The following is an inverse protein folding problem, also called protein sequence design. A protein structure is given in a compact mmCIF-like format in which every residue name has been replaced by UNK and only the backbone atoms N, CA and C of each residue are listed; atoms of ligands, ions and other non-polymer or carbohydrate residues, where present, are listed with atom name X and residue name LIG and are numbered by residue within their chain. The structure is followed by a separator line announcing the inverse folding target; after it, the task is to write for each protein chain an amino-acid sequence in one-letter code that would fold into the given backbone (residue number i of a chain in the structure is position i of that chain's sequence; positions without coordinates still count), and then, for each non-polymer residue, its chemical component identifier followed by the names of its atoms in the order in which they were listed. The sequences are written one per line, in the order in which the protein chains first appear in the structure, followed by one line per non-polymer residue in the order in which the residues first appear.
data_IF_925452350954
#
_entry.id   IF_925452350954
#
_cell.length_a   1.000
_cell.length_b   1.000
_cell.length_c   1.000
_cell.angle_alpha   90.00
_cell.angle_beta   90.00
_cell.angle_gamma   90.00
#
_symmetry.space_group_name_H-M   'P 1'
#
loop_
_entity.id
_entity.type
_entity.pdbx_description
1 polymer ?
#
# COMPACT_ATOMS: atom_id res chain seq x y z
N UNK A 1 44.10 36.49 -54.51
CA UNK A 1 44.82 34.98 -54.78
C UNK A 1 44.98 34.17 -53.34
N UNK A 2 44.29 33.06 -53.30
CA UNK A 2 44.10 31.98 -52.49
C UNK A 2 44.99 32.31 -50.73
N UNK A 3 43.89 32.24 -50.07
CA UNK A 3 44.11 31.73 -48.72
C UNK A 3 42.78 31.04 -47.60
N UNK A 4 42.56 30.24 -47.12
CA UNK A 4 43.38 29.70 -46.64
C UNK A 4 42.00 29.27 -45.31
N UNK A 5 40.95 28.72 -45.55
CA UNK A 5 39.30 28.15 -44.91
C UNK A 5 40.39 26.95 -43.89
N UNK A 6 41.07 27.04 -42.85
CA UNK A 6 41.05 26.26 -41.79
C UNK A 6 41.53 26.73 -40.39
N UNK A 7 40.02 27.84 -40.30
CA UNK A 7 40.29 28.13 -38.89
C UNK A 7 38.87 27.80 -37.83
N UNK A 8 37.95 27.25 -38.50
CA UNK A 8 36.68 27.65 -37.91
C UNK A 8 36.13 25.66 -36.85
N UNK A 9 37.15 25.09 -37.56
CA UNK A 9 36.71 24.03 -36.75
C UNK A 9 37.38 23.51 -35.33
N UNK A 10 37.98 24.51 -34.41
CA UNK A 10 38.59 24.24 -33.27
C UNK A 10 37.82 24.44 -31.81
N UNK A 11 36.80 25.24 -31.88
CA UNK A 11 35.93 25.89 -30.99
C UNK A 11 34.75 25.28 -30.95
N UNK A 12 34.48 23.86 -31.19
CA UNK A 12 33.00 23.16 -31.11
C UNK A 12 33.50 21.97 -30.88
N UNK A 13 34.21 21.75 -29.53
CA UNK A 13 34.93 20.28 -29.23
C UNK A 13 34.72 20.87 -27.02
N UNK A 14 34.62 21.36 -26.88
CA UNK A 14 34.59 22.07 -25.80
C UNK A 14 33.07 22.51 -24.64
N UNK A 15 31.96 21.69 -24.99
CA UNK A 15 30.72 22.00 -24.55
C UNK A 15 29.77 20.76 -24.42
N UNK A 16 30.75 19.82 -24.23
CA UNK A 16 29.55 18.43 -23.62
C UNK A 16 30.22 17.71 -22.48
N UNK A 17 31.20 18.56 -21.67
CA UNK A 17 31.29 17.89 -20.22
C UNK A 17 30.22 18.37 -18.89
N UNK A 18 29.24 18.83 -19.11
CA UNK A 18 28.74 19.68 -18.12
C UNK A 18 27.22 19.00 -17.51
N UNK A 19 26.76 18.37 -17.76
CA UNK A 19 25.58 17.62 -17.21
C UNK A 19 25.78 16.32 -16.69
N UNK A 20 26.43 16.37 -15.24
CA UNK A 20 26.53 14.91 -14.48
C UNK A 20 25.57 15.70 -13.82
N UNK A 21 24.27 15.72 -14.03
CA UNK A 21 22.90 16.12 -13.19
C UNK A 21 23.09 15.00 -11.92
N UNK A 22 23.30 15.76 -10.88
CA UNK A 22 22.60 15.01 -9.82
C UNK A 22 21.55 14.11 -10.04
N UNK A 23 21.60 12.67 -9.71
CA UNK A 23 20.61 11.93 -10.03
C UNK A 23 20.24 11.76 -8.40
N UNK A 24 19.32 12.65 -7.70
CA UNK A 24 19.07 12.58 -6.54
C UNK A 24 18.63 11.01 -6.29
N UNK A 25 19.39 10.23 -5.56
CA UNK A 25 19.08 9.00 -4.97
C UNK A 25 17.88 9.24 -4.50
N UNK A 26 16.90 9.46 -4.27
CA UNK A 26 15.85 9.21 -3.38
C UNK A 26 15.61 7.93 -3.82
N UNK A 27 16.24 6.85 -3.16
CA UNK A 27 15.53 5.51 -3.06
C UNK A 27 14.47 5.33 -2.18
N UNK A 28 13.33 5.71 -2.95
CA UNK A 28 11.98 5.17 -2.30
C UNK A 28 12.29 3.92 -1.98
N UNK A 29 12.13 3.48 -1.15
CA UNK A 29 12.29 1.93 -0.70
C UNK A 29 10.86 1.45 -1.23
N UNK A 30 11.26 0.48 -2.28
CA UNK A 30 9.91 0.26 -2.33
C UNK A 30 8.82 -0.75 -1.82
N UNK A 31 8.35 -0.46 -0.95
CA UNK A 31 7.82 -1.61 -0.21
C UNK A 31 7.08 -2.98 -1.22
N UNK A 32 7.93 -3.81 -0.72
CA UNK A 32 8.02 -4.85 -1.19
C UNK A 32 6.60 -5.67 -0.75
N UNK A 33 6.02 -6.61 -1.90
CA UNK A 33 4.69 -7.56 -1.10
C UNK A 33 5.97 -8.83 -0.77
N UNK A 34 5.05 -8.91 0.48
CA UNK A 34 5.11 -10.36 1.12
C UNK A 34 4.40 -11.38 0.82
N UNK A 35 4.35 -12.99 0.28
CA UNK A 35 3.21 -13.64 0.48
C UNK A 35 3.08 -14.38 1.80
N UNK A 36 1.40 -14.42 1.64
CA UNK A 36 1.02 -14.75 3.20
C UNK A 36 0.53 -15.92 3.02
N UNK A 37 1.43 -17.10 3.65
CA UNK A 37 1.22 -18.72 3.49
C UNK A 37 0.37 -19.22 3.57
N UNK A 38 -0.15 -18.60 5.37
CA UNK A 38 -1.26 -19.28 6.13
C UNK A 38 -1.70 -18.29 6.89
N UNK A 39 -2.41 -18.64 7.40
CA UNK A 39 -4.14 -17.59 8.42
C UNK A 39 -2.78 -17.01 9.55
N UNK A 40 -2.40 -17.97 10.43
CA UNK A 40 -1.24 -18.23 11.61
C UNK A 40 -0.24 -17.16 11.64
N UNK A 41 0.31 -16.77 10.24
CA UNK A 41 1.33 -15.60 10.30
C UNK A 41 0.58 -14.15 10.52
N UNK A 42 -0.60 -14.09 10.24
CA UNK A 42 -1.24 -12.84 10.05
C UNK A 42 -2.27 -12.72 11.27
N UNK A 43 -2.59 -13.79 12.07
CA UNK A 43 -3.77 -14.08 13.08
C UNK A 43 -2.99 -12.77 13.82
N UNK A 44 -3.88 -12.25 14.66
CA UNK A 44 -3.97 -11.04 15.88
C UNK A 44 -4.84 -9.95 15.06
N UNK A 45 -4.21 -8.56 16.35
CA UNK A 45 -4.52 -7.54 16.16
C UNK A 45 -4.06 -6.29 15.42
N UNK A 46 -4.73 -6.02 14.38
CA UNK A 46 -4.45 -5.20 13.40
C UNK A 46 -5.29 -3.66 13.24
N UNK A 47 -3.88 -2.44 13.46
CA UNK A 47 -4.91 -1.37 13.67
C UNK A 47 -4.64 -0.13 12.22
N UNK A 48 -5.63 0.66 11.87
CA UNK A 48 -5.38 1.68 11.01
C UNK A 48 -6.02 2.48 10.42
N UNK A 49 -6.27 2.87 9.33
CA UNK A 49 -7.06 3.82 8.79
C UNK A 49 -7.46 3.24 7.61
N UNK A 50 -8.88 3.50 7.47
CA UNK A 50 -9.92 2.90 5.99
C UNK A 50 -10.23 4.06 5.56
N UNK A 51 -10.02 4.19 4.27
CA UNK A 51 -10.82 5.50 3.39
C UNK A 51 -11.90 4.65 2.69
N UNK A 52 -12.79 5.52 2.05
CA UNK A 52 -14.08 5.08 1.61
C UNK A 52 -13.99 5.76 0.09
N UNK A 53 -13.78 5.54 -0.65
CA UNK A 53 -14.20 6.25 -1.62
C UNK A 53 -15.06 7.27 -2.06
N UNK A 54 -15.03 8.20 -2.68
CA UNK A 54 -16.07 9.15 -2.83
C UNK A 54 -16.23 10.13 -1.45
N UNK A 55 -15.37 9.83 -0.45
CA UNK A 55 -15.66 10.44 0.91
C UNK A 55 -13.93 11.36 1.14
N UNK A 56 -14.46 12.66 0.75
CA UNK A 56 -13.37 13.19 0.68
C UNK A 56 -12.24 13.60 2.39
N UNK A 57 -13.18 13.66 2.97
CA UNK A 57 -12.71 13.79 4.45
C UNK A 57 -13.21 12.94 5.61
N UNK A 58 -13.10 11.62 5.22
CA UNK A 58 -13.51 10.07 6.20
C UNK A 58 -12.34 9.20 6.09
N UNK A 59 -11.45 10.11 6.90
CA UNK A 59 -10.65 8.43 6.75
C UNK A 59 -10.63 8.02 8.47
N UNK A 60 -11.38 6.67 8.92
CA UNK A 60 -11.55 6.03 10.00
C UNK A 60 -11.00 5.32 10.73
N UNK A 61 -10.26 5.79 11.79
CA UNK A 61 -9.46 4.69 12.77
C UNK A 61 -10.18 3.13 13.17
N UNK A 62 -9.53 2.10 12.60
CA UNK A 62 -10.21 1.23 12.20
C UNK A 62 -9.40 -0.21 13.05
N UNK A 63 -9.95 -0.85 14.02
CA UNK A 63 -8.91 -2.26 14.42
C UNK A 63 -9.55 -3.67 13.91
N UNK A 64 -9.06 -4.18 13.63
CA UNK A 64 -9.44 -5.82 12.78
C UNK A 64 -8.33 -6.87 13.60
N UNK A 65 -9.28 -7.83 13.68
CA UNK A 65 -8.63 -8.67 14.33
C UNK A 65 -9.17 -10.19 13.53
N UNK A 66 -8.21 -10.76 13.44
CA UNK A 66 -8.06 -12.20 12.55
C UNK A 66 -7.71 -13.11 13.16
N UNK A 67 -8.43 -13.60 13.50
CA UNK A 67 -8.53 -15.71 14.34
C UNK A 67 -7.48 -16.24 13.19
N UNK A 68 -7.08 -16.95 14.16
CA UNK A 68 -6.22 -18.61 13.26
C UNK A 68 -7.26 -19.38 12.41
N UNK A 69 -8.89 -19.46 12.79
CA UNK A 69 -9.55 -19.86 12.24
C UNK A 69 -10.02 -19.54 11.02
N UNK A 70 -9.79 -18.12 10.30
CA UNK A 70 -10.10 -17.50 9.24
C UNK A 70 -11.17 -16.58 9.56
N UNK A 71 -11.52 -16.51 10.63
CA UNK A 71 -12.73 -15.54 10.95
C UNK A 71 -12.15 -14.20 11.50
N UNK A 72 -12.85 -13.35 11.06
CA UNK A 72 -12.20 -11.68 11.22
C UNK A 72 -13.13 -11.06 11.79
N UNK A 73 -13.13 -9.46 12.30
CA UNK A 73 -14.36 -9.04 13.19
C UNK A 73 -13.09 -7.46 12.71
N UNK A 74 -13.61 -6.66 12.22
CA UNK A 74 -13.40 -5.29 12.24
C UNK A 74 -13.96 -4.21 13.20
N UNK A 75 -13.88 -3.12 13.83
CA UNK A 75 -14.66 -2.63 14.24
C UNK A 75 -14.12 -1.01 13.69
N UNK A 76 -14.69 0.10 13.76
CA UNK A 76 -14.57 1.59 13.72
C UNK A 76 -14.84 2.59 14.90
N UNK A 77 -13.71 3.28 14.93
CA UNK A 77 -13.61 3.88 16.42
C UNK A 77 -14.22 5.41 16.72
N UNK A 78 -15.06 5.65 14.76
CA UNK A 78 -16.14 6.72 15.25
C UNK A 78 -17.10 6.53 15.92
N UNK A 79 -17.26 7.88 16.80
CA UNK A 79 -18.51 8.03 17.33
C UNK A 79 -20.02 7.86 16.80
N UNK A 80 -19.80 8.41 15.19
CA UNK A 80 -20.97 8.43 14.33
C UNK A 80 -21.32 7.12 13.84
N UNK A 81 -21.80 5.90 14.17
CA UNK A 81 -21.83 4.76 13.53
C UNK A 81 -20.79 4.17 13.78
N UNK A 82 -20.92 2.93 14.65
CA UNK A 82 -19.99 1.98 15.14
C UNK A 82 -19.97 0.88 13.71
N UNK A 83 -19.26 1.00 12.40
CA UNK A 83 -18.98 -0.41 11.58
C UNK A 83 -18.65 -1.30 12.45
N UNK A 84 -19.39 -2.26 12.69
CA UNK A 84 -18.73 -3.79 13.02
C UNK A 84 -19.08 -4.63 11.82
N UNK A 85 -17.95 -5.52 11.12
CA UNK A 85 -18.08 -5.96 10.50
C UNK A 85 -17.09 -7.04 10.61
N UNK A 86 -17.77 -8.18 10.26
CA UNK A 86 -17.09 -9.42 10.44
C UNK A 86 -17.73 -10.70 8.99
N UNK A 87 -16.75 -11.66 9.06
CA UNK A 87 -16.81 -12.56 8.25
C UNK A 87 -15.32 -13.62 8.14
N UNK A 88 -15.50 -13.88 6.86
CA UNK A 88 -14.04 -15.08 6.77
C UNK A 88 -12.78 -14.13 5.94
N UNK A 89 -11.67 -14.46 6.14
CA UNK A 89 -10.66 -14.93 5.05
C UNK A 89 -10.04 -15.74 4.80
N UNK A 90 -9.05 -16.25 3.63
CA UNK A 90 -8.91 -16.99 3.43
C UNK A 90 -7.27 -16.78 2.07
N UNK A 91 -6.17 -17.84 2.29
CA UNK A 91 -5.39 -17.80 1.80
C UNK A 91 -5.40 -18.08 0.10
N UNK A 92 -5.02 -17.23 -0.59
CA UNK A 92 -4.95 -17.38 -1.90
C UNK A 92 -3.44 -16.66 -2.53
N UNK A 93 -2.90 -17.59 -3.38
CA UNK A 93 -2.06 -16.72 -4.52
C UNK A 93 -0.96 -15.81 -3.71
N UNK A 94 -0.82 -16.10 -2.30
CA UNK A 94 0.09 -15.21 -1.21
C UNK A 94 -0.82 -13.91 -1.03
N UNK A 95 -2.15 -13.87 -1.37
CA UNK A 95 -3.12 -12.71 -0.48
C UNK A 95 -4.18 -13.50 0.24
N UNK A 96 -4.78 -12.58 1.02
CA UNK A 96 -5.92 -13.12 2.07
C UNK A 96 -7.07 -12.23 1.06
N UNK A 97 -7.93 -13.23 0.72
CA UNK A 97 -9.69 -13.77 0.03
C UNK A 97 -10.44 -12.92 1.50
N UNK A 98 -10.60 -11.49 1.01
CA UNK A 98 -11.77 -11.26 2.48
C UNK A 98 -13.01 -11.41 1.93
N UNK A 99 -14.22 -12.23 2.65
CA UNK A 99 -15.56 -12.49 2.45
C UNK A 99 -16.47 -11.66 3.76
N UNK A 100 -16.86 -10.94 3.35
CA UNK A 100 -17.59 -9.93 4.77
C UNK A 100 -19.18 -10.99 4.52
N UNK A 101 -19.38 -10.99 5.80
CA UNK A 101 -21.06 -11.83 6.11
C UNK A 101 -22.17 -10.83 5.39
N UNK A 102 -21.82 -9.33 5.75
CA UNK A 102 -22.65 -8.52 4.96
C UNK A 102 -22.84 -8.20 3.19
N UNK A 103 -21.89 -9.09 2.31
CA UNK A 103 -21.78 -9.11 0.89
C UNK A 103 -20.51 -8.09 1.08
N UNK A 104 -19.60 -7.55 1.57
CA UNK A 104 -18.51 -7.37 1.37
C UNK A 104 -17.35 -7.62 0.86
N UNK A 105 -16.60 -7.68 -0.16
CA UNK A 105 -15.40 -8.12 -0.72
C UNK A 105 -14.09 -7.50 -0.74
N UNK A 106 -12.96 -8.57 -0.69
CA UNK A 106 -11.86 -7.53 -0.48
C UNK A 106 -10.85 -9.08 -0.52
N UNK A 107 -9.54 -7.88 -1.03
CA UNK A 107 -8.10 -8.59 -0.84
C UNK A 107 -7.07 -8.09 -0.33
N UNK A 108 -6.56 -8.70 0.60
CA UNK A 108 -5.30 -7.86 1.51
C UNK A 108 -3.94 -8.52 1.27
N UNK A 109 -2.81 -7.64 0.90
CA UNK A 109 -1.64 -7.67 0.56
C UNK A 109 -0.86 -7.19 1.28
N UNK A 110 -0.18 -8.34 1.74
CA UNK A 110 0.83 -8.06 3.24
C UNK A 110 2.56 -7.09 2.35
N UNK A 111 2.62 -6.52 2.88
CA UNK A 111 3.98 -5.40 2.40
C UNK A 111 5.00 -5.28 3.77
N UNK A 112 6.68 -5.32 3.27
CA UNK A 112 7.41 -5.18 3.97
C UNK A 112 7.35 -3.75 3.94
N UNK A 113 7.51 -3.20 5.16
CA UNK A 113 8.07 -1.38 5.68
C UNK A 113 8.93 -1.25 6.52
N UNK A 114 9.62 -0.08 6.29
CA UNK A 114 10.81 0.09 7.19
C UNK A 114 9.69 0.83 8.27
N UNK A 115 10.28 0.39 9.49
CA UNK A 115 10.05 0.82 11.13
C UNK A 115 9.75 -0.50 11.91
N UNK A 116 9.00 0.35 12.71
CA UNK A 116 8.65 -0.85 13.86
C UNK A 116 6.88 -0.10 14.20
N UNK A 117 5.93 -1.55 13.82
CA UNK A 117 6.42 -2.88 13.22
C UNK A 117 6.37 -3.16 11.86
N UNK A 118 7.40 -3.61 11.20
CA UNK A 118 7.84 -3.56 9.77
C UNK A 118 7.00 -4.41 8.74
N UNK A 119 5.77 -4.24 9.12
CA UNK A 119 4.42 -5.07 8.30
C UNK A 119 3.13 -4.13 7.70
N UNK A 120 2.60 -4.11 6.78
CA UNK A 120 1.57 -3.51 6.37
C UNK A 120 0.99 -4.17 5.90
N UNK A 121 -0.49 -4.54 6.59
CA UNK A 121 -1.29 -5.04 5.97
C UNK A 121 -2.03 -4.02 4.63
N UNK A 122 -2.15 -4.04 3.39
CA UNK A 122 -3.19 -2.94 2.62
C UNK A 122 -4.29 -4.22 2.01
N UNK A 123 -6.01 -3.39 2.56
CA UNK A 123 -6.78 -4.45 2.27
C UNK A 123 -7.46 -3.40 0.87
N UNK A 124 -7.90 -3.77 -0.08
CA UNK A 124 -8.85 -3.14 -1.31
C UNK A 124 -9.96 -3.74 -1.26
N UNK A 125 -10.88 -3.22 -1.31
CA UNK A 125 -12.28 -4.25 -1.08
C UNK A 125 -14.06 -3.24 -1.60
N UNK A 126 -14.61 -4.18 -2.17
CA UNK A 126 -16.19 -3.04 -2.26
C UNK A 126 -17.03 -3.56 -0.80
N UNK A 127 -17.62 -2.47 0.00
CA UNK A 127 -18.65 -2.90 0.78
C UNK A 127 -19.73 -3.55 0.07
N UNK A 128 -20.90 -3.80 1.36
CA UNK A 128 -21.74 -4.99 1.22
C UNK A 128 -22.70 -3.79 0.01
N UNK A 129 -22.38 -2.71 0.65
CA UNK A 129 -23.84 -1.52 -0.03
C UNK A 129 -22.68 -1.09 -1.18
N UNK A 130 -22.07 -1.40 -1.95
CA UNK A 130 -20.76 -1.49 -3.21
C UNK A 130 -19.70 -0.58 -3.31
N UNK A 131 -19.99 0.00 -2.16
CA UNK A 131 -18.71 1.51 -1.99
C UNK A 131 -17.14 0.70 -2.31
N UNK A 132 -16.53 0.89 -2.89
CA UNK A 132 -14.94 0.81 -3.12
C UNK A 132 -14.46 1.25 -1.52
N UNK A 133 -13.49 0.91 -0.83
CA UNK A 133 -12.17 1.22 0.63
C UNK A 133 -11.12 0.59 0.10
N UNK A 134 -10.41 1.26 0.58
CA UNK A 134 -8.95 0.74 1.49
C UNK A 134 -8.45 0.85 2.48
N UNK A 135 -8.10 -0.19 2.98
CA UNK A 135 -7.50 -0.20 4.89
C UNK A 135 -6.13 -0.01 4.40
N UNK A 136 -5.44 0.72 5.36
CA UNK A 136 -3.69 0.35 5.42
C UNK A 136 -3.52 0.09 7.16
N UNK A 137 -3.41 -1.39 7.60
CA UNK A 137 -3.43 -1.71 8.90
C UNK A 137 -1.97 -2.41 9.14
N UNK A 138 -1.73 -2.06 10.38
CA UNK A 138 -0.47 -2.07 11.14
C UNK A 138 -0.40 -2.99 12.11
N UNK A 139 0.46 -4.55 12.63
CA UNK A 139 0.23 -5.21 13.53
C UNK A 139 0.02 -3.86 15.26
N UNK A 140 -1.05 -4.26 15.94
CA UNK A 140 -0.77 -4.01 17.53
C UNK A 140 0.27 -4.38 17.91
N UNK A 141 0.79 -4.04 18.67
CA UNK A 141 1.57 -4.69 19.37
C UNK A 141 1.06 -5.55 21.10
#
# INVERSE_FOLDING_TARGET
MRAGKSEVYALWLAIVLGLAGCAGNGSATATAPLPITDIASIAGKWVGLLEIAGSRDRQDYVEVTIAGDGTYRAASARTIGVMDARGTVKVADGRLLIQGDSGGKGTATLFSQPGQPPRLLQVNGTSGDGRPYIVRLRPQS
#
